data_IF_024622412532
#
_entry.id   IF_024622412532
#
_cell.length_a   1.000
_cell.length_b   1.000
_cell.length_c   1.000
_cell.angle_alpha   90.00
_cell.angle_beta   90.00
_cell.angle_gamma   90.00
#
_symmetry.space_group_name_H-M   'P 1'
#
loop_
_entity.id
_entity.type
_entity.pdbx_description
1 polymer ?
#
# COMPACT_ATOMS: atom_id res chain seq x y z
N UNK A 1 -44.79 60.27 -30.95
CA UNK A 1 -44.14 59.84 -29.44
C UNK A 1 -45.69 60.19 -28.40
N UNK A 2 -45.84 59.17 -28.09
CA UNK A 2 -46.08 58.09 -27.62
C UNK A 2 -46.77 56.71 -27.69
N UNK A 3 -46.18 55.95 -27.24
CA UNK A 3 -47.02 54.88 -27.82
C UNK A 3 -48.09 54.27 -26.80
N UNK A 4 -49.81 54.30 -27.29
CA UNK A 4 -50.69 53.16 -26.63
C UNK A 4 -50.16 51.75 -26.94
N UNK A 5 -50.52 51.06 -26.33
CA UNK A 5 -50.62 49.98 -26.02
C UNK A 5 -50.66 48.81 -24.48
N UNK A 6 -51.99 48.49 -24.40
CA UNK A 6 -52.18 47.67 -23.88
C UNK A 6 -53.58 47.47 -23.65
N UNK A 7 -54.41 46.15 -25.14
CA UNK A 7 -55.59 45.58 -24.89
C UNK A 7 -55.81 44.54 -24.49
N UNK A 8 -56.52 44.07 -24.01
CA UNK A 8 -57.10 42.85 -23.98
C UNK A 8 -56.89 41.24 -23.26
N UNK A 9 -57.45 41.01 -21.82
CA UNK A 9 -58.36 40.07 -21.68
C UNK A 9 -57.48 38.74 -22.07
N UNK A 10 -57.40 37.74 -21.00
CA UNK A 10 -57.73 36.53 -21.08
C UNK A 10 -58.18 36.35 -19.62
N UNK A 11 -59.61 35.57 -19.34
CA UNK A 11 -60.14 35.15 -17.84
C UNK A 11 -60.58 33.60 -18.10
N UNK A 12 -59.48 33.23 -17.08
CA UNK A 12 -59.93 31.71 -16.78
C UNK A 12 -59.21 31.45 -15.94
N UNK A 13 -59.81 31.36 -14.67
CA UNK A 13 -59.93 30.54 -13.41
C UNK A 13 -60.41 28.79 -13.89
N UNK A 14 -59.61 28.21 -13.18
CA UNK A 14 -60.03 26.64 -12.71
C UNK A 14 -59.10 25.71 -11.87
N UNK A 15 -60.33 25.68 -10.55
CA UNK A 15 -59.34 25.37 -9.47
C UNK A 15 -58.68 23.99 -10.20
N UNK A 16 -58.12 22.93 -9.33
CA UNK A 16 -58.24 21.87 -8.04
C UNK A 16 -57.22 21.34 -7.82
N UNK A 17 -56.73 21.21 -6.73
CA UNK A 17 -55.83 19.81 -5.49
C UNK A 17 -55.49 19.23 -6.15
N UNK A 18 -54.30 18.85 -5.91
CA UNK A 18 -53.32 17.85 -5.30
C UNK A 18 -51.97 17.79 -5.50
N UNK A 19 -51.30 17.66 -3.81
CA UNK A 19 -50.24 16.40 -3.69
C UNK A 19 -49.06 17.17 -3.95
N UNK A 20 -48.23 17.62 -2.75
CA UNK A 20 -46.77 18.08 -2.07
C UNK A 20 -45.91 16.58 -2.88
N UNK A 21 -45.38 16.01 -3.77
CA UNK A 21 -43.88 15.25 -3.64
C UNK A 21 -42.98 15.82 -3.96
N UNK A 22 -42.30 16.07 -3.22
CA UNK A 22 -40.60 16.70 -3.33
C UNK A 22 -39.58 15.22 -4.22
N UNK A 23 -38.87 15.32 -5.18
CA UNK A 23 -38.42 14.46 -5.77
C UNK A 23 -37.31 14.48 -5.54
N UNK A 24 -36.52 13.82 -3.94
CA UNK A 24 -35.20 13.45 -3.49
C UNK A 24 -34.35 12.62 -4.58
N UNK A 25 -33.31 12.83 -5.59
CA UNK A 25 -32.12 12.10 -6.33
C UNK A 25 -31.62 11.88 -5.07
N UNK A 26 -31.75 10.29 -4.46
CA UNK A 26 -30.81 9.75 -3.89
C UNK A 26 -29.84 9.51 -4.50
N UNK A 27 -28.75 9.99 -4.98
CA UNK A 27 -27.55 9.43 -5.53
C UNK A 27 -26.78 7.88 -4.23
N UNK A 28 -27.10 6.56 -4.81
CA UNK A 28 -26.54 6.24 -3.93
C UNK A 28 -25.18 6.06 -4.31
N UNK A 29 -24.30 6.40 -3.91
CA UNK A 29 -22.95 6.08 -3.30
C UNK A 29 -22.35 4.58 -3.78
N UNK A 30 -21.91 4.05 -4.55
CA UNK A 30 -21.43 2.75 -4.90
C UNK A 30 -20.03 2.78 -3.88
N UNK A 31 -19.86 2.83 -2.36
CA UNK A 31 -18.84 2.28 -1.80
C UNK A 31 -18.10 1.25 -2.28
N UNK A 32 -16.77 1.71 -2.63
CA UNK A 32 -15.84 0.90 -3.06
C UNK A 32 -15.53 0.15 -1.68
N UNK A 33 -15.66 -1.21 -1.89
CA UNK A 33 -15.60 -1.77 -0.43
C UNK A 33 -14.26 -2.37 -0.62
N UNK A 34 -13.52 -1.31 0.33
CA UNK A 34 -11.71 -1.34 0.71
C UNK A 34 -11.99 -2.58 1.84
N UNK A 35 -11.75 -3.96 1.15
CA UNK A 35 -11.50 -5.02 1.87
C UNK A 35 -10.25 -5.53 2.92
N UNK A 36 -10.34 -4.72 3.84
CA UNK A 36 -9.33 -4.38 4.59
C UNK A 36 -8.35 -6.05 5.13
N UNK A 37 -7.93 -6.16 4.50
CA UNK A 37 -6.70 -7.77 4.66
C UNK A 37 -5.69 -7.94 5.68
N UNK A 38 -5.75 -7.56 6.96
CA UNK A 38 -5.02 -7.46 8.30
C UNK A 38 -3.73 -8.45 8.33
N UNK A 39 -3.55 -9.26 6.99
CA UNK A 39 -2.36 -10.06 7.74
C UNK A 39 -0.95 -9.55 6.80
N UNK A 40 -0.51 -8.63 6.30
CA UNK A 40 0.70 -7.82 5.73
C UNK A 40 0.70 -7.19 6.79
N UNK A 41 0.66 -7.15 8.15
CA UNK A 41 1.37 -5.97 8.98
C UNK A 41 2.85 -6.13 9.05
N UNK A 42 3.96 -5.64 8.63
CA UNK A 42 4.98 -5.54 9.45
C UNK A 42 5.33 -4.94 10.79
N UNK A 43 5.26 -5.86 11.46
CA UNK A 43 5.67 -5.67 13.31
C UNK A 43 7.50 -4.94 12.76
N UNK A 44 7.25 -3.45 13.46
CA UNK A 44 8.00 -2.71 13.31
C UNK A 44 8.78 -2.19 14.95
N UNK A 45 8.40 -3.32 15.52
CA UNK A 45 9.17 -3.45 17.10
C UNK A 45 10.35 -4.90 17.03
N UNK A 46 10.42 -5.56 15.82
CA UNK A 46 11.29 -6.81 15.36
C UNK A 46 12.40 -6.69 15.04
N UNK A 47 13.13 -6.92 14.80
CA UNK A 47 14.82 -6.75 14.30
C UNK A 47 14.33 -6.80 12.68
N UNK A 48 15.19 -6.22 11.93
CA UNK A 48 15.05 -6.67 10.61
C UNK A 48 16.59 -7.72 10.41
N UNK A 49 16.43 -8.46 9.68
CA UNK A 49 17.66 -9.28 9.31
C UNK A 49 17.36 -9.38 7.78
N UNK A 50 19.13 -9.08 7.45
CA UNK A 50 18.94 -9.15 5.54
C UNK A 50 20.09 -9.70 5.29
N UNK A 51 19.91 -11.41 4.68
CA UNK A 51 21.12 -11.88 4.22
C UNK A 51 21.33 -12.03 2.27
N UNK A 52 22.59 -12.10 2.10
CA UNK A 52 22.41 -11.87 0.33
C UNK A 52 24.10 -12.58 0.13
N UNK A 53 24.33 -12.86 -0.97
CA UNK A 53 25.34 -13.13 -1.63
C UNK A 53 26.30 -12.09 -1.71
N UNK A 54 26.08 -10.74 -1.89
CA UNK A 54 26.97 -10.03 -1.98
C UNK A 54 26.25 -8.41 -1.12
N UNK A 55 27.34 -7.27 -0.94
CA UNK A 55 26.67 -6.35 -0.21
C UNK A 55 27.66 -5.27 -1.02
N UNK A 56 27.22 -4.29 -1.47
CA UNK A 56 28.19 -2.95 -1.89
C UNK A 56 27.49 -1.59 -1.35
N UNK A 57 28.44 -0.69 -0.67
CA UNK A 57 27.90 0.50 0.07
C UNK A 57 28.55 1.45 -0.73
N UNK A 58 27.63 2.34 -1.07
CA UNK A 58 27.92 3.60 -1.91
C UNK A 58 27.90 4.76 -1.15
N UNK A 59 28.58 5.15 -0.33
CA UNK A 59 28.27 6.42 0.70
C UNK A 59 28.35 7.59 -0.07
N UNK A 60 28.56 7.90 -1.08
CA UNK A 60 28.45 8.77 -2.20
C UNK A 60 27.06 9.46 -2.86
N UNK A 61 26.35 7.92 -3.02
CA UNK A 61 24.99 7.67 -3.50
C UNK A 61 24.14 7.78 -2.23
N UNK A 62 24.31 7.69 -0.93
CA UNK A 62 23.92 7.03 -0.15
C UNK A 62 22.87 5.90 -0.14
N UNK A 63 23.51 4.63 -0.87
CA UNK A 63 23.06 3.35 -1.23
C UNK A 63 23.59 2.30 -0.91
N UNK A 64 22.49 0.95 -0.76
CA UNK A 64 23.41 -0.25 -0.55
C UNK A 64 22.40 -1.27 -0.92
N UNK A 65 23.59 -1.56 -2.00
CA UNK A 65 22.92 -2.83 -2.98
C UNK A 65 23.07 -4.12 -2.24
N UNK A 66 22.32 -5.13 -2.04
CA UNK A 66 22.29 -6.54 -1.49
C UNK A 66 21.67 -7.02 -3.29
N UNK A 67 22.91 -7.79 -3.52
CA UNK A 67 22.70 -8.96 -4.58
C UNK A 67 22.52 -10.15 -4.02
N UNK A 68 22.19 -11.05 -5.45
CA UNK A 68 22.07 -12.34 -4.95
C UNK A 68 21.35 -12.95 -3.93
N UNK A 69 19.71 -14.31 -4.32
CA UNK A 69 19.31 -14.94 -2.96
C UNK A 69 19.10 -13.82 -1.79
N UNK A 70 18.89 -12.43 -1.96
CA UNK A 70 18.41 -11.56 -0.77
C UNK A 70 16.97 -12.14 -0.12
N UNK A 71 17.39 -12.26 1.20
CA UNK A 71 16.44 -12.62 2.10
C UNK A 71 16.33 -11.81 3.57
N UNK A 72 15.13 -11.06 3.65
CA UNK A 72 14.56 -10.32 5.01
C UNK A 72 14.07 -10.65 5.33
N UNK A 73 13.76 -11.07 6.72
CA UNK A 73 13.04 -11.45 7.89
C UNK A 73 13.07 -10.74 9.17
N UNK A 74 11.82 -10.51 9.60
CA UNK A 74 11.05 -9.83 10.75
C UNK A 74 10.34 -10.31 11.67
N UNK A 75 10.36 -10.32 12.50
CA UNK A 75 8.80 -11.09 13.24
C UNK A 75 8.42 -12.48 12.38
N UNK A 76 7.62 -12.63 12.02
CA UNK A 76 6.88 -13.63 11.02
C UNK A 76 6.90 -13.07 9.54
N UNK A 77 7.03 -12.22 9.07
CA UNK A 77 7.66 -11.90 7.76
C UNK A 77 8.62 -11.92 7.61
N UNK A 78 8.76 -12.66 6.23
CA UNK A 78 10.22 -12.84 5.38
C UNK A 78 9.87 -12.59 3.95
N UNK A 79 10.72 -11.69 3.20
CA UNK A 79 10.82 -11.26 1.72
C UNK A 79 11.91 -11.68 1.34
N UNK A 80 11.77 -12.35 0.03
CA UNK A 80 13.21 -12.71 -0.56
C UNK A 80 13.35 -12.06 -2.04
N UNK A 81 14.23 -11.73 -2.54
CA UNK A 81 14.42 -11.26 -3.86
C UNK A 81 15.84 -11.80 -4.75
N UNK A 82 15.85 -11.10 -6.09
CA UNK A 82 17.62 -11.04 -6.16
C UNK A 82 18.60 -10.11 -6.32
N UNK A 83 17.30 -8.84 -6.25
CA UNK A 83 18.74 -7.46 -6.03
C UNK A 83 17.76 -6.51 -4.70
N UNK A 84 18.04 -6.04 -3.68
CA UNK A 84 17.45 -4.55 -3.09
C UNK A 84 18.33 -3.88 -3.22
N UNK A 85 18.02 -2.78 -3.02
CA UNK A 85 18.63 -1.84 -2.74
C UNK A 85 18.16 -0.40 -1.75
N UNK A 86 18.79 -0.49 -0.63
CA UNK A 86 18.33 0.46 0.54
C UNK A 86 18.96 1.83 -0.06
N UNK A 87 18.56 2.69 -0.06
CA UNK A 87 18.83 4.41 0.47
C UNK A 87 18.51 4.75 1.50
N UNK A 88 19.33 5.77 2.23
CA UNK A 88 19.48 6.01 3.68
C UNK A 88 19.68 7.48 3.29
N UNK A 89 18.97 8.35 3.99
CA UNK A 89 19.03 9.75 4.76
C UNK A 89 20.54 10.17 5.52
N UNK A 90 20.76 11.35 4.71
CA UNK A 90 21.91 11.55 5.45
C UNK A 90 21.25 12.64 6.73
N UNK A 91 21.49 11.73 8.19
CA UNK A 91 21.12 12.42 9.19
C UNK A 91 21.79 13.62 9.37
N UNK A 92 21.07 14.66 9.09
CA UNK A 92 22.13 15.78 9.31
C UNK A 92 22.05 16.39 10.59
N UNK A 93 23.66 16.61 10.72
CA UNK A 93 23.97 16.84 12.18
C UNK A 93 23.01 16.92 13.39
N UNK A 94 22.94 16.43 14.44
CA UNK A 94 21.94 17.06 15.83
C UNK A 94 22.63 18.32 15.83
N UNK A 95 22.06 19.59 15.75
CA UNK A 95 22.30 20.89 16.41
C UNK A 95 22.71 20.56 17.76
N UNK A 96 23.68 20.76 17.64
CA UNK A 96 24.69 20.63 19.37
C UNK A 96 23.57 21.41 20.17
N UNK A 97 23.05 20.07 21.62
CA UNK A 97 22.42 21.32 22.95
C UNK A 97 23.29 22.27 23.19
N UNK A 98 22.66 23.37 23.22
CA UNK A 98 23.58 24.89 23.70
C UNK A 98 24.40 24.70 24.66
N UNK A 99 25.65 24.66 24.46
CA UNK A 99 26.84 25.18 24.95
C UNK A 99 28.43 24.00 24.96
N UNK A 100 28.11 22.64 24.32
CA UNK A 100 29.26 22.31 24.26
C UNK A 100 29.78 22.16 22.44
N UNK A 101 31.19 22.80 22.93
CA UNK A 101 32.16 23.14 21.91
C UNK A 101 32.16 21.65 20.49
N UNK A 102 31.80 22.31 19.30
CA UNK A 102 31.45 21.28 17.86
C UNK A 102 33.54 20.36 18.26
N UNK A 103 33.47 19.23 18.78
CA UNK A 103 34.73 18.56 18.42
C UNK A 103 34.66 18.28 17.72
N UNK A 104 35.55 18.90 16.41
CA UNK A 104 35.60 18.45 14.65
C UNK A 104 35.75 17.43 14.59
N UNK A 105 35.40 16.21 14.25
CA UNK A 105 35.30 14.95 14.00
C UNK A 105 34.25 14.74 12.60
N UNK A 106 35.10 14.34 11.27
CA UNK A 106 34.39 14.69 9.71
C UNK A 106 33.36 13.62 10.07
N UNK A 107 32.15 14.53 9.87
CA UNK A 107 30.76 13.73 9.08
C UNK A 107 31.02 12.66 8.93
N UNK A 108 30.74 11.57 9.36
CA UNK A 108 29.99 10.24 9.78
C UNK A 108 29.20 10.34 8.70
N UNK A 109 29.37 9.49 7.54
CA UNK A 109 28.05 9.44 6.37
C UNK A 109 27.56 8.17 7.23
N UNK A 110 25.90 8.17 7.20
CA UNK A 110 24.98 7.53 7.89
C UNK A 110 24.95 6.15 7.13
N UNK A 111 26.34 5.45 7.39
CA UNK A 111 26.16 3.90 7.07
C UNK A 111 25.44 2.93 7.62
N UNK A 112 25.30 1.88 6.90
CA UNK A 112 24.33 0.60 7.82
C UNK A 112 25.55 0.41 8.67
N UNK A 113 26.96 0.09 7.99
CA UNK A 113 27.90 -0.60 9.13
C UNK A 113 28.11 -0.11 10.54
N UNK A 114 26.98 1.20 10.75
CA UNK A 114 27.29 2.21 12.32
C UNK A 114 25.82 1.35 12.80
N UNK A 115 25.05 1.03 12.31
CA UNK A 115 23.54 0.86 12.38
C UNK A 115 22.44 1.57 12.77
N UNK A 116 23.40 2.82 12.24
CA UNK A 116 22.52 4.27 13.05
C UNK A 116 21.84 5.06 11.70
N UNK A 117 21.53 4.15 10.36
CA UNK A 117 21.21 4.99 9.16
C UNK A 117 19.26 5.11 9.42
N UNK A 118 19.43 6.41 8.88
CA UNK A 118 17.69 6.20 8.75
C UNK A 118 17.10 6.23 7.27
N UNK A 119 16.71 4.90 7.37
CA UNK A 119 16.76 4.45 6.02
C UNK A 119 15.47 5.19 5.40
N UNK A 120 15.38 5.46 4.09
CA UNK A 120 14.19 6.70 3.46
C UNK A 120 13.34 5.49 2.65
N UNK A 121 14.22 4.98 1.65
CA UNK A 121 13.15 3.68 0.54
C UNK A 121 13.92 2.57 0.86
N UNK A 122 13.43 1.36 0.10
CA UNK A 122 13.72 -0.20 0.00
C UNK A 122 13.45 -0.31 -2.04
N UNK A 123 14.20 -0.56 -2.50
CA UNK A 123 13.80 -1.11 -3.78
C UNK A 123 14.13 -2.33 -3.81
N UNK A 124 13.47 -3.02 -4.15
CA UNK A 124 14.03 -4.86 -4.55
C UNK A 124 13.26 -5.42 -6.00
N UNK A 125 14.01 -6.00 -6.59
CA UNK A 125 14.09 -6.24 -7.62
C UNK A 125 13.96 -7.63 -7.94
N UNK A 126 14.12 -7.93 -9.10
CA UNK A 126 14.48 -9.68 -9.69
C UNK A 126 13.65 -10.90 -8.52
N UNK A 127 12.78 -10.37 -8.80
CA UNK A 127 11.22 -11.82 -7.75
C UNK A 127 10.91 -11.45 -6.74
N UNK A 128 10.16 -10.91 -6.46
CA UNK A 128 9.92 -10.56 -4.93
C UNK A 128 9.01 -11.76 -4.95
N UNK A 129 9.04 -12.16 -3.49
CA UNK A 129 8.28 -13.00 -2.89
C UNK A 129 8.27 -12.89 -1.08
N UNK A 130 7.54 -12.03 -0.72
CA UNK A 130 6.78 -11.76 0.17
C UNK A 130 6.34 -12.53 0.64
N UNK A 131 5.90 -13.44 2.11
CA UNK A 131 5.24 -14.17 3.09
C UNK A 131 5.47 -13.69 4.43
N UNK A 132 3.77 -13.83 4.95
CA UNK A 132 3.11 -13.40 6.16
C UNK A 132 2.25 -14.32 6.89
N UNK A 133 2.76 -15.19 7.97
CA UNK A 133 1.61 -15.80 8.13
C UNK A 133 1.16 -16.68 7.17
N UNK A 134 -0.21 -16.77 6.87
CA UNK A 134 -1.02 -17.42 5.67
C UNK A 134 -0.62 -16.57 4.73
N UNK A 135 -0.18 -15.38 4.49
CA UNK A 135 -0.31 -14.79 3.32
C UNK A 135 1.04 -14.70 2.25
N UNK A 136 1.21 -15.04 1.23
CA UNK A 136 2.19 -14.81 0.36
C UNK A 136 1.82 -14.25 -1.19
N UNK A 137 2.70 -12.90 -1.29
CA UNK A 137 2.17 -12.37 -2.24
C UNK A 137 4.13 -12.48 -3.23
N UNK A 138 3.74 -12.60 -4.97
CA UNK A 138 4.61 -12.40 -5.30
C UNK A 138 4.39 -11.13 -6.41
N UNK A 139 5.53 -10.70 -6.87
CA UNK A 139 5.98 -9.48 -7.74
C UNK A 139 7.35 -9.93 -8.63
N UNK A 140 7.26 -8.97 -9.60
CA UNK A 140 8.58 -8.62 -10.37
C UNK A 140 9.37 -7.48 -9.02
N UNK A 141 9.14 -6.15 -9.19
CA UNK A 141 9.61 -5.23 -8.49
C UNK A 141 8.48 -5.18 -7.02
N UNK A 142 9.40 -4.13 -6.20
CA UNK A 142 8.93 -3.98 -4.81
C UNK A 142 9.57 -2.52 -4.35
N UNK A 143 8.76 -1.45 -4.10
CA UNK A 143 9.23 -0.37 -3.48
C UNK A 143 8.62 0.19 -2.26
N UNK A 144 9.43 0.17 -1.05
CA UNK A 144 8.92 0.69 0.55
C UNK A 144 9.19 1.83 0.43
N UNK A 145 8.36 2.25 1.08
CA UNK A 145 8.85 3.61 1.44
C UNK A 145 8.30 4.05 3.39
N UNK A 146 9.49 4.16 3.94
CA UNK A 146 10.10 4.31 5.03
C UNK A 146 8.79 5.42 5.66
N UNK A 147 8.65 6.51 4.82
CA UNK A 147 7.86 8.01 5.42
C UNK A 147 6.91 7.54 5.73
N UNK A 148 6.01 7.09 4.37
CA UNK A 148 4.54 6.59 4.43
C UNK A 148 4.09 4.93 4.64
N UNK A 149 5.34 4.32 5.02
CA UNK A 149 5.19 2.87 5.66
C UNK A 149 4.49 2.25 4.47
N UNK A 150 4.84 2.50 3.46
CA UNK A 150 3.87 1.47 1.88
C UNK A 150 4.17 0.86 1.17
N UNK A 151 4.05 -0.65 1.53
CA UNK A 151 4.65 -1.10 0.20
C UNK A 151 3.95 -1.18 -1.24
N UNK A 152 4.59 -0.68 -1.74
CA UNK A 152 4.15 -1.18 -3.89
C UNK A 152 5.01 -2.41 -4.58
N UNK A 153 3.95 -3.49 -4.64
CA UNK A 153 4.62 -4.14 -5.48
C UNK A 153 3.74 -4.53 -6.74
N UNK A 154 4.76 -4.39 -7.91
CA UNK A 154 4.12 -4.60 -9.07
C UNK A 154 4.80 -5.56 -9.80
N UNK A 155 4.27 -5.84 -11.18
CA UNK A 155 4.58 -6.58 -12.40
C UNK A 155 5.57 -5.87 -13.56
N UNK A 156 6.05 -6.29 -14.06
CA UNK A 156 6.73 -6.09 -15.56
C UNK A 156 5.66 -6.06 -16.46
N UNK A 157 5.74 -5.51 -18.09
CA UNK A 157 4.64 -6.49 -18.51
C UNK A 157 4.88 -7.36 -19.30
N UNK A 158 3.58 -8.07 -19.13
CA UNK A 158 3.20 -9.49 -19.24
C UNK A 158 3.02 -10.43 -18.17
N UNK A 159 3.12 -9.90 -16.87
CA UNK A 159 3.34 -10.77 -15.67
C UNK A 159 2.42 -9.70 -14.47
N UNK A 160 2.10 -10.75 -13.43
CA UNK A 160 1.01 -9.86 -12.95
C UNK A 160 1.36 -10.16 -11.48
N UNK A 161 1.03 -9.52 -10.66
CA UNK A 161 0.93 -9.40 -8.88
C UNK A 161 0.20 -10.58 -8.17
N UNK A 162 0.46 -11.66 -8.16
CA UNK A 162 -0.61 -12.71 -6.92
C UNK A 162 -0.30 -12.79 -5.51
N UNK A 163 -1.34 -12.25 -4.73
CA UNK A 163 -1.46 -12.46 -3.27
C UNK A 163 -2.51 -13.83 -3.38
N UNK A 164 -1.69 -14.60 -2.38
CA UNK A 164 -2.34 -15.81 -1.83
C UNK A 164 -2.67 -15.82 -0.35
N UNK A 165 -3.95 -15.91 0.23
CA UNK A 165 -3.83 -16.10 1.59
C UNK A 165 -4.95 -17.71 1.68
N UNK A 166 -4.24 -18.34 2.04
CA UNK A 166 -4.11 -19.94 2.41
C UNK A 166 -4.51 -20.07 1.06
N UNK A 167 -5.65 -20.83 0.78
CA UNK A 167 -6.08 -20.87 -0.70
C UNK A 167 -7.18 -20.55 -1.51
N UNK A 168 -7.28 -19.12 -1.15
CA UNK A 168 -7.69 -18.25 -2.27
C UNK A 168 -6.38 -17.61 -2.34
N UNK A 169 -6.37 -17.06 -4.09
CA UNK A 169 -5.45 -16.37 -4.74
C UNK A 169 -6.24 -15.19 -5.39
N UNK A 170 -6.17 -14.31 -5.31
CA UNK A 170 -6.07 -12.95 -5.69
C UNK A 170 -4.83 -12.24 -6.83
N UNK A 171 -5.04 -11.71 -8.12
CA UNK A 171 -4.62 -11.45 -8.93
C UNK A 171 -4.92 -9.97 -9.77
N UNK A 172 -3.67 -9.34 -9.54
CA UNK A 172 -3.75 -7.76 -10.25
C UNK A 172 -1.78 -7.32 -10.88
N UNK A 173 -2.53 -6.38 -11.45
CA UNK A 173 -1.20 -5.45 -11.82
C UNK A 173 0.00 -4.82 -10.88
N UNK A 174 -0.69 -4.49 -9.98
CA UNK A 174 0.05 -3.90 -8.09
C UNK A 174 -0.77 -3.69 -7.24
N UNK A 175 0.01 -4.06 -6.16
CA UNK A 175 -0.93 -4.33 -5.16
C UNK A 175 0.16 -3.53 -4.17
N UNK A 176 -0.69 -2.23 -3.38
CA UNK A 176 -0.60 -1.16 -2.58
C UNK A 176 -1.11 -1.42 -1.42
N UNK A 177 0.83 -2.03 -0.01
CA UNK A 177 0.09 -2.24 1.23
C UNK A 177 0.43 -1.35 2.25
N UNK A 178 -0.50 -0.99 3.21
CA UNK A 178 0.02 -0.28 4.09
C UNK A 178 0.38 -0.49 5.56
N UNK A 179 1.30 -0.57 5.67
CA UNK A 179 1.97 -1.14 7.04
C UNK A 179 1.38 -1.06 8.37
N UNK A 180 1.24 0.43 8.62
CA UNK A 180 0.59 0.82 9.57
C UNK A 180 -0.92 0.04 10.29
N UNK A 181 -1.81 0.44 8.87
CA UNK A 181 -3.30 -0.05 8.98
C UNK A 181 -3.16 -1.84 8.92
N UNK A 182 -2.09 -2.17 7.99
CA UNK A 182 -2.63 -3.43 7.11
C UNK A 182 -3.63 -3.38 6.39
N UNK A 183 -3.53 -2.35 5.55
CA UNK A 183 -4.96 -2.87 4.26
C UNK A 183 -3.90 -2.57 3.55
N UNK A 184 -4.42 -3.93 2.48
CA UNK A 184 -4.00 -4.28 0.93
C UNK A 184 -5.13 -3.77 0.13
N UNK A 185 -4.66 -3.17 -0.87
CA UNK A 185 -5.04 -2.69 -1.96
C UNK A 185 -4.59 -3.31 -3.11
N UNK A 186 -5.39 -4.60 -4.29
CA UNK A 186 -5.16 -4.47 -5.33
C UNK A 186 -5.76 -4.24 -6.73
N UNK A 187 -5.05 -3.42 -7.25
CA UNK A 187 -5.37 -2.93 -8.56
C UNK A 187 -5.56 -3.98 -9.92
N UNK A 188 -6.06 -3.80 -10.68
CA UNK A 188 -6.27 -4.28 -12.08
C UNK A 188 -5.39 -4.01 -13.09
N UNK A 189 -4.87 -4.61 -14.08
CA UNK A 189 -4.24 -4.42 -15.04
C UNK A 189 -5.26 -4.12 -16.24
N UNK A 190 -6.22 -2.78 -15.87
CA UNK A 190 -6.94 -2.10 -16.64
C UNK A 190 -8.52 -2.82 -17.00
N UNK A 191 -8.77 -3.75 -16.42
CA UNK A 191 -9.50 -4.96 -16.24
C UNK A 191 -10.50 -5.08 -14.88
N UNK A 192 -10.76 -6.46 -14.61
CA UNK A 192 -11.41 -6.67 -13.48
C UNK A 192 -10.12 -7.30 -12.55
N UNK A 193 -10.59 -7.00 -11.42
CA UNK A 193 -9.62 -7.88 -10.06
C UNK A 193 -10.22 -9.54 -10.42
N UNK A 194 -9.91 -10.42 -10.24
CA UNK A 194 -10.02 -11.67 -10.37
C UNK A 194 -9.44 -12.54 -9.18
N UNK A 195 -10.70 -13.06 -8.29
CA UNK A 195 -10.79 -13.68 -7.23
C UNK A 195 -10.97 -14.91 -7.67
N UNK A 196 -9.83 -16.04 -7.33
CA UNK A 196 -10.18 -17.74 -7.28
C UNK A 196 -10.43 -17.91 -5.69
N UNK A 197 -11.76 -18.62 -5.57
CA UNK A 197 -11.87 -18.84 -4.18
C UNK A 197 -11.78 -20.55 -4.12
N UNK A 198 -11.14 -21.08 -2.71
CA UNK A 198 -11.60 -22.61 -3.26
C UNK A 198 -12.31 -22.58 -2.57
N UNK A 199 -13.81 -23.43 -2.66
CA UNK A 199 -14.46 -24.07 -1.75
C UNK A 199 -14.49 -24.99 -0.70
N UNK A 200 -13.49 -25.18 -0.64
CA UNK A 200 -13.10 -25.99 0.46
C UNK A 200 -12.16 -25.27 1.74
N UNK A 201 -12.13 -23.73 1.55
CA UNK A 201 -11.91 -22.70 2.52
C UNK A 201 -13.39 -22.03 3.27
N UNK A 202 -14.28 -22.80 3.16
CA UNK A 202 -15.33 -22.60 3.96
C UNK A 202 -15.38 -22.68 5.57
N UNK A 203 -15.47 -21.86 6.31
CA UNK A 203 -14.98 -22.48 7.66
C UNK A 203 -15.83 -23.47 8.69
N UNK A 204 -15.71 -25.01 8.15
CA UNK A 204 -16.41 -25.51 8.56
C UNK A 204 -17.41 -25.19 9.94
N UNK A 205 -18.64 -24.82 9.71
CA UNK A 205 -19.47 -24.22 11.06
C UNK A 205 -19.44 -26.03 11.81
N UNK A 206 -19.11 -25.88 12.83
CA UNK A 206 -19.63 -27.45 13.31
C UNK A 206 -21.18 -27.40 13.67
N UNK A 207 -22.06 -28.08 12.67
CA UNK A 207 -23.15 -28.31 13.03
C UNK A 207 -23.51 -28.86 14.55
N UNK A 208 -24.36 -27.61 15.18
CA UNK A 208 -24.95 -27.98 16.46
C UNK A 208 -25.64 -29.48 16.68
N UNK A 209 -24.99 -30.48 16.98
CA UNK A 209 -26.18 -31.40 17.26
C UNK A 209 -27.45 -31.12 18.69
N UNK A 210 -28.10 -30.73 17.86
CA UNK A 210 -28.99 -30.31 18.80
C UNK A 210 -29.76 -32.41 19.07
N UNK A 211 -29.53 -31.80 20.57
CA UNK A 211 -29.78 -33.42 21.49
C UNK A 211 -31.17 -33.08 22.06
#
# INVERSE_FOLDING_TARGET
MTKDCRISTCKTGMAFVAGAFALILTASGAGAQSTTMSGMKLSNDQPIQIESDKLEIHDQEHTALFTGKVKVVQGTTTMQSGKMTVYYKDKAAKPAADGAQPAAQPEQSASLASGSADIDKILVTDKVLLTSGTQTATADDGNFDMASQTFILTADEGNKVILSDGPNVFTGCKLTVHMQTGQAELESCGGRVQIQLDPKSKPNTPQQKQN
#
